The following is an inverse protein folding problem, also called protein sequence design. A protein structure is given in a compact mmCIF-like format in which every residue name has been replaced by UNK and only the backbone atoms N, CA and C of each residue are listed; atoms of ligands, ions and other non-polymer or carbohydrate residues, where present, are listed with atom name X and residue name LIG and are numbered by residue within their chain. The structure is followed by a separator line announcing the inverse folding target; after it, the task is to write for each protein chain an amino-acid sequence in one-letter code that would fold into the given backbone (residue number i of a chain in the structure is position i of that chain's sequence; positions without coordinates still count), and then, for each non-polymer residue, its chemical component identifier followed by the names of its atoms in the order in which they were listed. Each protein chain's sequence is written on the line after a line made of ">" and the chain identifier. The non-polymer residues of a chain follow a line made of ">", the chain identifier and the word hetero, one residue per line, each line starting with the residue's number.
data_IF_427106889510
#
_entry.id   IF_427106889510
#
_cell.length_a   1.000
_cell.length_b   1.000
_cell.length_c   1.000
_cell.angle_alpha   90.00
_cell.angle_beta   90.00
_cell.angle_gamma   90.00
#
_symmetry.space_group_name_H-M   'P 1'
#
loop_
_entity.id
_entity.type
_entity.pdbx_description
1 polymer ?
#
# COMPACT_ATOMS: atom_id res chain seq x y z
N UNK A 1 -20.46 -21.76 -0.96
CA UNK A 1 -20.32 -20.56 -1.13
C UNK A 1 -19.16 -19.66 -2.31
N UNK A 2 -19.66 -19.15 -3.24
CA UNK A 2 -18.79 -18.80 -3.97
C UNK A 2 -18.59 -17.19 -3.60
N UNK A 3 -17.53 -16.66 -2.63
CA UNK A 3 -17.18 -15.59 -2.54
C UNK A 3 -16.77 -15.05 -3.72
N UNK A 4 -17.26 -14.32 -4.65
CA UNK A 4 -17.02 -13.48 -5.46
C UNK A 4 -16.21 -12.89 -5.47
N UNK A 5 -15.03 -13.31 -5.93
CA UNK A 5 -13.89 -12.45 -6.01
C UNK A 5 -13.93 -11.20 -6.99
N UNK A 6 -14.33 -10.49 -7.19
CA UNK A 6 -14.56 -9.10 -8.13
C UNK A 6 -13.89 -7.90 -7.44
N UNK A 7 -12.89 -7.79 -6.13
CA UNK A 7 -12.40 -6.70 -6.15
C UNK A 7 -11.66 -6.74 -6.95
N UNK A 8 -10.88 -7.57 -7.48
CA UNK A 8 -9.41 -7.22 -8.22
C UNK A 8 -10.29 -6.24 -9.94
N UNK A 9 -11.16 -6.88 -10.36
CA UNK A 9 -11.89 -6.55 -11.83
C UNK A 9 -12.37 -5.27 -11.14
N UNK A 10 -12.93 -4.67 -10.08
CA UNK A 10 -13.46 -3.80 -9.80
C UNK A 10 -11.92 -2.44 -9.56
N UNK A 11 -10.89 -3.09 -8.73
CA UNK A 11 -10.20 -2.34 -9.28
C UNK A 11 -9.49 -1.66 -10.61
N UNK A 12 -9.62 -2.71 -11.36
CA UNK A 12 -9.04 -2.57 -12.95
C UNK A 12 -10.32 -1.23 -13.74
N UNK A 13 -11.34 -1.41 -12.86
CA UNK A 13 -12.02 -0.75 -13.51
C UNK A 13 -11.92 0.72 -13.14
N UNK A 14 -11.39 1.20 -11.64
CA UNK A 14 -11.45 2.25 -10.79
C UNK A 14 -10.23 2.79 -11.90
N UNK A 15 -9.24 1.85 -11.87
CA UNK A 15 -7.73 2.21 -12.34
C UNK A 15 -8.18 3.35 -13.71
N UNK A 16 -8.82 2.29 -14.67
CA UNK A 16 -9.56 2.71 -16.19
C UNK A 16 -10.13 4.14 -15.80
N UNK A 17 -11.29 4.52 -15.52
CA UNK A 17 -11.52 5.93 -14.57
C UNK A 17 -10.52 6.87 -14.33
N UNK A 18 -9.70 6.45 -13.69
CA UNK A 18 -8.69 7.44 -13.32
C UNK A 18 -7.88 7.73 -14.73
N UNK A 19 -7.52 6.96 -15.24
CA UNK A 19 -7.01 7.31 -17.12
C UNK A 19 -7.60 8.08 -17.83
N UNK A 20 -9.03 8.05 -17.46
CA UNK A 20 -9.93 8.80 -17.97
C UNK A 20 -9.99 9.85 -18.03
N UNK A 21 -9.18 10.28 -16.58
CA UNK A 21 -9.13 12.07 -15.89
C UNK A 21 -10.49 12.18 -15.13
N UNK A 22 -10.88 10.93 -14.28
CA UNK A 22 -12.66 11.37 -13.57
C UNK A 22 -11.25 11.44 -11.93
N UNK A 23 -11.24 12.18 -11.23
CA UNK A 23 -11.57 12.06 -9.93
C UNK A 23 -12.15 11.15 -9.09
N UNK A 24 -11.34 10.83 -8.06
CA UNK A 24 -11.94 10.10 -7.24
C UNK A 24 -13.03 10.03 -7.04
N UNK A 25 -13.74 10.93 -6.29
CA UNK A 25 -15.18 11.23 -6.16
C UNK A 25 -15.89 10.98 -7.07
N UNK A 26 -15.39 11.05 -8.37
CA UNK A 26 -16.49 11.10 -9.65
C UNK A 26 -16.48 9.75 -9.84
N UNK A 27 -15.37 9.12 -9.89
CA UNK A 27 -14.98 7.26 -9.77
C UNK A 27 -16.20 6.68 -8.89
N UNK A 28 -16.22 7.26 -7.62
CA UNK A 28 -17.15 6.48 -6.50
C UNK A 28 -18.37 7.11 -6.57
N UNK A 29 -18.79 8.33 -7.27
CA UNK A 29 -19.97 8.33 -7.98
C UNK A 29 -20.75 7.77 -8.49
N UNK A 30 -19.56 6.96 -10.08
CA UNK A 30 -20.49 6.41 -10.80
C UNK A 30 -20.49 4.83 -10.01
N UNK A 31 -20.03 4.63 -9.09
CA UNK A 31 -20.13 3.12 -8.59
C UNK A 31 -21.31 3.29 -7.60
N UNK A 32 -21.45 4.40 -7.29
CA UNK A 32 -22.42 4.58 -5.84
C UNK A 32 -23.72 4.75 -7.10
N UNK A 33 -24.39 5.38 -7.84
CA UNK A 33 -24.88 5.24 -9.05
C UNK A 33 -25.59 3.87 -9.35
N UNK A 34 -24.67 3.34 -10.42
CA UNK A 34 -24.48 1.67 -10.52
C UNK A 34 -25.48 1.06 -9.21
N UNK A 35 -24.87 1.31 -8.05
CA UNK A 35 -25.38 0.47 -6.62
C UNK A 35 -26.72 0.80 -6.49
N UNK A 36 -27.27 2.14 -6.70
CA UNK A 36 -28.70 3.10 -6.25
C UNK A 36 -29.16 1.80 -7.64
N UNK A 37 -29.06 1.56 -8.94
CA UNK A 37 -29.66 0.79 -10.07
C UNK A 37 -29.94 -0.17 -10.07
N UNK A 38 -28.94 -1.07 -9.67
CA UNK A 38 -28.59 -2.57 -9.31
C UNK A 38 -30.06 -2.74 -8.04
N UNK A 39 -29.48 -2.28 -7.15
CA UNK A 39 -30.49 -2.20 -5.67
C UNK A 39 -32.01 -2.65 -6.34
N UNK A 40 -32.54 -1.70 -7.37
CA UNK A 40 -33.67 -1.32 -7.70
C UNK A 40 -34.91 -1.05 -6.90
N UNK A 41 -34.42 -0.58 -5.46
CA UNK A 41 -35.22 0.11 -4.28
C UNK A 41 -35.83 1.41 -4.43
N UNK A 42 -37.03 2.08 -4.65
CA UNK A 42 -37.32 3.08 -4.43
C UNK A 42 -37.00 3.95 -3.32
N UNK A 43 -36.73 3.47 -2.11
CA UNK A 43 -35.60 4.42 -1.24
C UNK A 43 -35.15 3.16 0.03
N UNK A 44 -33.48 3.81 0.18
CA UNK A 44 -32.34 3.08 0.44
C UNK A 44 -31.75 3.95 1.56
N UNK A 45 -30.87 3.37 2.38
CA UNK A 45 -29.70 3.84 3.04
C UNK A 45 -28.59 3.69 2.71
N UNK A 46 -27.75 5.20 3.33
CA UNK A 46 -26.08 4.54 3.10
C UNK A 46 -25.68 3.05 3.62
N UNK A 47 -26.41 2.59 4.34
CA UNK A 47 -26.14 1.37 4.39
C UNK A 47 -26.13 0.46 3.28
N UNK A 48 -27.20 0.44 2.88
CA UNK A 48 -27.89 -0.52 1.81
C UNK A 48 -26.85 -0.48 0.78
N UNK A 49 -26.38 0.97 0.32
CA UNK A 49 -25.15 1.05 -0.80
C UNK A 49 -24.17 0.67 -0.06
N UNK A 50 -23.26 0.90 1.08
CA UNK A 50 -22.32 -0.11 1.71
C UNK A 50 -22.52 -1.57 1.51
N UNK A 51 -23.18 -1.98 2.05
CA UNK A 51 -23.35 -3.61 1.36
C UNK A 51 -23.30 -4.01 0.32
N UNK A 52 -24.06 -3.54 -0.62
CA UNK A 52 -24.16 -3.79 -1.94
C UNK A 52 -22.61 -3.51 -2.34
N UNK A 53 -21.98 -2.65 -2.33
CA UNK A 53 -20.64 -2.25 -2.59
C UNK A 53 -19.31 -3.55 -1.90
N UNK A 54 -19.93 -3.71 -1.09
CA UNK A 54 -19.52 -5.13 -0.47
C UNK A 54 -19.17 -6.41 -0.98
N UNK A 55 -20.49 -6.61 -1.24
CA UNK A 55 -20.93 -7.96 -1.59
C UNK A 55 -20.65 -7.73 -3.67
N UNK A 56 -20.78 -7.04 -4.23
CA UNK A 56 -20.68 -7.35 -5.36
C UNK A 56 -19.35 -6.81 -5.94
N UNK A 57 -18.55 -6.06 -4.96
CA UNK A 57 -17.54 -5.62 -5.27
C UNK A 57 -16.08 -5.44 -4.56
N UNK A 58 -16.41 -6.15 -3.09
CA UNK A 58 -15.14 -6.17 -2.00
C UNK A 58 -14.75 -5.05 -1.69
N UNK A 59 -15.32 -3.76 -1.85
CA UNK A 59 -15.31 -2.49 -1.86
C UNK A 59 -15.75 -2.18 0.04
N UNK A 60 -14.73 -2.33 0.85
CA UNK A 60 -15.16 -1.83 2.36
C UNK A 60 -14.87 -0.18 2.54
N UNK A 61 -16.03 0.51 1.83
CA UNK A 61 -16.20 2.25 2.10
C UNK A 61 -16.64 2.62 3.81
N UNK A 62 -15.85 3.56 4.20
CA UNK A 62 -16.97 3.85 5.54
C UNK A 62 -17.97 4.48 5.17
N UNK A 63 -18.84 4.28 5.87
CA UNK A 63 -20.43 4.68 5.45
C UNK A 63 -20.20 5.85 5.71
N UNK A 64 -19.77 6.86 5.99
CA UNK A 64 -19.75 8.25 6.46
C UNK A 64 -19.41 8.97 5.33
N UNK A 65 -18.38 8.38 4.21
CA UNK A 65 -17.80 8.35 2.78
C UNK A 65 -19.16 8.42 1.89
N UNK A 66 -19.56 6.93 1.78
CA UNK A 66 -21.14 6.96 0.75
C UNK A 66 -22.14 8.06 1.42
N UNK A 67 -22.30 7.98 2.65
CA UNK A 67 -23.36 9.26 2.80
C UNK A 67 -22.80 10.71 2.38
N UNK A 68 -22.07 10.70 2.73
CA UNK A 68 -21.03 12.17 2.15
C UNK A 68 -21.26 12.46 0.43
N UNK A 69 -21.19 11.07 -0.05
CA UNK A 69 -21.25 10.77 -1.72
C UNK A 69 -22.90 11.27 -2.27
N UNK A 70 -24.02 10.27 -1.60
CA UNK A 70 -24.94 10.83 -1.52
C UNK A 70 -26.00 12.03 -1.34
N UNK A 71 -25.59 12.40 -0.67
CA UNK A 71 -25.77 14.14 -0.24
C UNK A 71 -25.37 14.71 -1.45
N UNK A 72 -23.85 14.95 -2.37
CA UNK A 72 -23.63 15.49 -2.82
C UNK A 72 -24.42 15.27 -4.32
N UNK A 73 -24.44 14.09 -4.48
CA UNK A 73 -25.02 13.43 -5.56
C UNK A 73 -26.83 14.13 -5.87
N UNK A 74 -27.77 13.37 -4.48
CA UNK A 74 -28.89 14.60 -4.03
C UNK A 74 -28.69 15.93 -4.45
N UNK A 75 -27.66 16.37 -3.89
CA UNK A 75 -27.88 17.96 -4.08
C UNK A 75 -27.40 18.57 -5.80
N UNK A 76 -26.36 17.51 -6.40
CA UNK A 76 -26.48 17.78 -8.10
C UNK A 76 -27.40 16.91 -8.97
N UNK A 77 -28.30 16.01 -8.38
CA UNK A 77 -28.94 15.12 -9.20
C UNK A 77 -30.61 15.75 -8.96
N UNK A 78 -31.05 16.47 -8.02
CA UNK A 78 -32.42 16.69 -7.16
C UNK A 78 -33.53 16.40 -8.09
N UNK A 79 -33.69 15.74 -9.06
CA UNK A 79 -34.89 15.95 -10.00
C UNK A 79 -34.77 13.95 -10.07
N UNK A 80 -33.78 13.58 -9.58
CA UNK A 80 -33.49 11.92 -9.25
C UNK A 80 -33.14 11.37 -7.74
N UNK A 81 -33.07 12.19 -7.08
CA UNK A 81 -32.22 12.13 -5.78
C UNK A 81 -33.27 12.50 -4.58
N UNK A 82 -34.07 12.31 -3.75
CA UNK A 82 -34.24 12.97 -2.44
C UNK A 82 -33.93 12.39 -1.15
N UNK A 83 -34.61 13.15 -0.57
CA UNK A 83 -34.48 12.90 0.99
C UNK A 83 -35.95 12.68 1.29
N UNK A 84 -36.02 11.65 2.28
CA UNK A 84 -37.61 11.58 2.75
C UNK A 84 -37.29 11.65 4.18
N UNK A 85 -36.15 11.31 5.17
CA UNK A 85 -35.77 11.54 6.10
C UNK A 85 -34.07 11.97 6.21
N UNK A 86 -33.51 11.95 7.60
CA UNK A 86 -32.08 12.09 7.44
C UNK A 86 -31.19 11.63 6.99
N UNK A 87 -31.99 10.27 7.05
CA UNK A 87 -30.56 8.96 7.17
C UNK A 87 -31.75 8.00 5.43
N UNK A 88 -32.78 8.03 5.05
CA UNK A 88 -33.62 7.30 3.75
C UNK A 88 -33.41 8.96 2.77
N UNK A 89 -32.54 8.23 1.41
CA UNK A 89 -32.90 8.73 0.17
C UNK A 89 -34.05 7.89 -0.80
N UNK A 90 -34.92 8.66 -1.43
CA UNK A 90 -35.56 8.27 -2.25
C UNK A 90 -35.58 8.48 -3.84
N UNK A 91 -35.12 7.23 -4.62
CA UNK A 91 -34.96 7.17 -5.81
C UNK A 91 -36.49 8.43 -6.54
N UNK A 92 -36.52 9.13 -7.60
CA UNK A 92 -37.04 9.84 -8.17
C UNK A 92 -37.51 9.65 -9.59
N UNK A 93 -36.67 8.90 -10.22
CA UNK A 93 -36.21 8.43 -11.42
C UNK A 93 -35.01 7.84 -11.43
N UNK A 94 -35.06 7.17 -12.32
CA UNK A 94 -33.59 6.22 -12.52
C UNK A 94 -32.74 6.77 -13.58
N UNK A 95 -31.49 6.73 -12.85
CA UNK A 95 -30.18 7.15 -13.42
C UNK A 95 -30.00 6.26 -14.43
N UNK A 96 -29.78 7.03 -15.59
CA UNK A 96 -29.33 6.28 -17.11
C UNK A 96 -27.68 6.28 -16.42
N UNK A 97 -26.99 4.48 -16.96
CA UNK A 97 -26.17 4.43 -17.19
C UNK A 97 -24.84 4.66 -18.16
N UNK A 98 -24.22 5.70 -17.74
CA UNK A 98 -23.81 6.39 -18.44
C UNK A 98 -22.34 6.07 -18.47
N UNK A 99 -21.59 5.12 -17.13
CA UNK A 99 -20.89 4.71 -17.21
C UNK A 99 -19.98 3.16 -17.56
N UNK A 100 -20.83 2.73 -18.07
CA UNK A 100 -21.07 1.23 -18.82
C UNK A 100 -19.87 0.14 -17.88
N UNK A 101 -19.98 0.66 -16.59
CA UNK A 101 -19.50 -0.08 -15.24
C UNK A 101 -19.64 -1.83 -15.27
N UNK A 102 -20.80 -2.63 -15.97
CA UNK A 102 -21.24 -3.50 -16.02
C UNK A 102 -20.44 -4.38 -16.83
N UNK A 103 -20.36 -3.74 -18.00
CA UNK A 103 -19.64 -4.14 -18.95
C UNK A 103 -18.17 -4.40 -18.97
N UNK A 104 -17.29 -2.88 -18.57
CA UNK A 104 -16.24 -2.69 -17.87
C UNK A 104 -15.49 -3.97 -16.62
N UNK A 105 -16.52 -4.03 -15.91
CA UNK A 105 -16.22 -5.48 -15.17
C UNK A 105 -16.53 -6.63 -15.34
N UNK A 106 -17.46 -7.27 -16.29
CA UNK A 106 -17.24 -8.30 -16.91
C UNK A 106 -16.19 -8.47 -18.20
N UNK A 107 -15.72 -7.34 -18.84
CA UNK A 107 -14.52 -7.54 -19.45
C UNK A 107 -13.23 -7.59 -18.52
N UNK A 108 -12.90 -7.05 -17.08
CA UNK A 108 -12.53 -7.25 -16.37
C UNK A 108 -11.70 -8.84 -15.66
N UNK A 109 -13.07 -9.41 -15.08
CA UNK A 109 -13.33 -10.20 -15.74
C UNK A 109 -12.53 -11.56 -15.70
N UNK A 110 -12.70 -11.83 -17.27
CA UNK A 110 -12.51 -12.10 -18.45
C UNK A 110 -11.18 -12.13 -18.28
N UNK A 111 -10.21 -10.59 -18.22
CA UNK A 111 -8.88 -11.14 -18.16
C UNK A 111 -8.27 -11.54 -16.67
N UNK A 112 -9.23 -11.47 -15.47
CA UNK A 112 -8.95 -11.42 -14.42
C UNK A 112 -8.65 -13.17 -14.52
N UNK A 113 -9.73 -14.10 -15.14
CA UNK A 113 -9.72 -15.47 -15.23
C UNK A 113 -8.69 -15.82 -15.84
N UNK A 114 -7.89 -15.07 -17.14
CA UNK A 114 -6.78 -15.11 -17.89
C UNK A 114 -5.87 -15.53 -16.99
N UNK A 115 -5.47 -14.19 -16.13
CA UNK A 115 -3.97 -14.21 -15.79
C UNK A 115 -4.58 -15.19 -14.58
N UNK A 116 -5.42 -15.78 -13.83
CA UNK A 116 -5.02 -16.86 -13.21
C UNK A 116 -5.23 -18.33 -13.60
N UNK A 117 -5.50 -18.36 -14.58
CA UNK A 117 -5.22 -19.61 -15.69
C UNK A 117 -3.38 -19.35 -15.74
N UNK A 118 -2.90 -18.49 -16.12
CA UNK A 118 -1.53 -18.55 -16.22
C UNK A 118 -1.00 -18.26 -14.83
N UNK A 119 -0.94 -18.33 -14.01
CA UNK A 119 -0.46 -18.32 -12.21
C UNK A 119 -1.17 -19.58 -12.05
N UNK A 120 -1.87 -20.49 -12.14
CA UNK A 120 -1.88 -21.80 -11.81
C UNK A 120 -0.69 -22.62 -13.19
N UNK A 121 -0.85 -22.29 -14.20
CA UNK A 121 0.24 -23.19 -14.70
C UNK A 121 1.53 -22.54 -14.26
N UNK A 122 1.91 -21.58 -14.28
CA UNK A 122 3.59 -20.90 -13.34
C UNK A 122 3.72 -22.16 -12.48
N UNK A 123 2.35 -22.03 -11.25
CA UNK A 123 3.07 -22.60 -9.68
C UNK A 123 3.00 -24.26 -10.35
N UNK A 124 2.08 -24.87 -11.52
CA UNK A 124 2.01 -26.07 -11.33
C UNK A 124 3.33 -26.74 -12.34
N UNK A 125 3.92 -25.80 -12.90
CA UNK A 125 5.41 -25.95 -13.61
C UNK A 125 6.66 -25.87 -12.48
N UNK A 126 5.92 -24.77 -11.57
CA UNK A 126 7.20 -24.93 -10.62
C UNK A 126 7.28 -26.18 -9.55
N UNK A 127 6.00 -26.62 -9.04
CA UNK A 127 5.76 -27.58 -8.13
C UNK A 127 6.08 -29.28 -8.84
N UNK A 128 5.90 -29.16 -10.31
CA UNK A 128 6.08 -30.52 -10.83
C UNK A 128 4.98 -30.82 -10.81
N UNK A 129 4.03 -31.08 -10.11
CA UNK A 129 2.38 -31.38 -10.50
C UNK A 129 1.14 -30.76 -10.54
N UNK A 130 -0.16 -30.82 -10.60
CA UNK A 130 -1.26 -30.52 -11.19
C UNK A 130 -1.62 -29.98 -9.81
N UNK A 131 -2.29 -28.85 -9.69
CA UNK A 131 -3.15 -28.17 -8.76
C UNK A 131 -4.62 -28.49 -8.57
N UNK A 132 -5.02 -28.93 -6.90
CA UNK A 132 -6.32 -29.27 -6.30
C UNK A 132 -7.19 -27.74 -6.53
N UNK A 133 -8.12 -28.04 -7.00
CA UNK A 133 -8.94 -27.43 -7.36
C UNK A 133 -9.41 -26.41 -5.73
N UNK A 134 -9.27 -27.01 -4.60
CA UNK A 134 -9.74 -26.33 -3.25
C UNK A 134 -8.12 -25.95 -2.73
N UNK A 135 -7.03 -26.10 -3.94
CA UNK A 135 -5.75 -25.33 -3.77
C UNK A 135 -5.88 -23.97 -4.44
N UNK A 136 -6.66 -24.50 -5.92
CA UNK A 136 -6.74 -23.32 -6.62
C UNK A 136 -7.20 -22.02 -6.01
N UNK A 137 -8.40 -22.22 -5.42
CA UNK A 137 -9.33 -21.11 -4.34
C UNK A 137 -8.52 -20.59 -3.84
N UNK A 138 -7.35 -21.47 -2.77
CA UNK A 138 -6.45 -20.77 -2.01
C UNK A 138 -5.20 -19.60 -2.36
N UNK A 139 -5.15 -20.07 -3.41
CA UNK A 139 -3.56 -19.00 -4.46
C UNK A 139 -4.56 -18.19 -4.90
N UNK A 140 -5.66 -18.04 -5.33
CA UNK A 140 -6.74 -16.73 -5.99
C UNK A 140 -6.83 -15.63 -4.56
N UNK A 141 -6.89 -16.43 -3.29
CA UNK A 141 -7.39 -15.60 -1.70
C UNK A 141 -5.96 -14.95 -2.01
N UNK A 142 -4.90 -15.96 -1.73
CA UNK A 142 -3.48 -15.20 -1.16
C UNK A 142 -3.19 -14.41 -2.33
N UNK A 143 -3.41 -14.33 -3.90
CA UNK A 143 -2.78 -13.62 -4.56
C UNK A 143 -3.65 -12.31 -4.74
N UNK A 144 -4.98 -11.82 -4.19
CA UNK A 144 -5.65 -11.12 -3.87
C UNK A 144 -5.20 -10.16 -2.65
N UNK A 145 -4.74 -11.33 -1.42
CA UNK A 145 -4.41 -10.79 -0.16
C UNK A 145 -2.83 -10.03 -0.50
N UNK A 146 -2.26 -10.61 -0.93
CA UNK A 146 -1.11 -9.37 -1.46
C UNK A 146 -1.13 -8.42 -1.97
N UNK A 147 -1.81 -8.03 -3.04
CA UNK A 147 -2.18 -6.70 -3.86
C UNK A 147 -2.83 -6.17 -2.33
N UNK A 148 -3.54 -6.60 -1.74
CA UNK A 148 -4.42 -5.95 -0.67
C UNK A 148 -3.84 -5.27 0.55
N UNK A 149 -2.35 -6.17 0.61
CA UNK A 149 -1.35 -5.89 1.54
C UNK A 149 -2.00 -6.76 2.93
N UNK A 150 -2.27 -7.60 3.36
CA UNK A 150 -3.33 -8.53 3.47
C UNK A 150 -1.85 -9.74 3.86
N UNK A 151 -1.75 -10.56 5.28
CA UNK A 151 -1.13 -11.55 5.58
C UNK A 151 -1.42 -12.39 4.70
N UNK A 152 -0.55 -13.32 4.27
CA UNK A 152 -0.59 -14.49 3.00
C UNK A 152 -0.06 -16.01 3.34
N UNK A 153 -0.89 -16.82 3.64
CA UNK A 153 -0.25 -18.29 3.86
C UNK A 153 1.35 -18.01 3.25
N UNK A 154 2.31 -18.99 3.85
CA UNK A 154 3.43 -18.58 3.29
C UNK A 154 3.81 -19.90 1.86
N UNK A 155 2.86 -20.86 2.31
CA UNK A 155 2.97 -22.03 1.09
C UNK A 155 3.03 -21.61 0.11
N UNK A 156 2.36 -20.59 -0.70
CA UNK A 156 2.12 -20.41 -2.43
C UNK A 156 2.77 -18.85 -2.58
N UNK A 157 3.30 -18.25 -1.40
CA UNK A 157 3.49 -16.94 -1.45
C UNK A 157 5.14 -16.53 -2.04
N UNK A 158 5.85 -17.24 -2.32
CA UNK A 158 6.88 -17.69 -3.37
C UNK A 158 6.59 -17.59 -4.67
N UNK A 159 5.78 -18.33 -5.21
CA UNK A 159 5.09 -18.83 -6.20
C UNK A 159 4.46 -17.42 -7.17
N UNK A 160 3.36 -16.86 -6.04
CA UNK A 160 2.50 -15.74 -6.36
C UNK A 160 3.70 -14.20 -6.67
N UNK A 161 4.95 -14.34 -5.37
CA UNK A 161 5.81 -13.40 -5.78
C UNK A 161 6.83 -13.61 -7.13
N UNK A 162 7.28 -14.48 -7.48
CA UNK A 162 8.08 -14.76 -8.34
C UNK A 162 7.37 -14.95 -10.02
N UNK A 163 5.87 -14.64 -9.66
CA UNK A 163 4.82 -14.84 -11.07
C UNK A 163 5.10 -13.54 -11.10
N UNK A 164 4.88 -12.79 -10.34
CA UNK A 164 4.10 -11.17 -10.13
C UNK A 164 5.68 -10.57 -10.71
N UNK A 165 6.77 -10.71 -10.56
CA UNK A 165 8.22 -10.53 -11.25
C UNK A 165 8.28 -10.58 -12.64
N UNK A 166 8.31 -11.70 -12.56
CA UNK A 166 8.21 -12.88 -14.15
C UNK A 166 7.21 -12.20 -15.21
N UNK A 167 6.13 -11.39 -15.09
CA UNK A 167 5.25 -10.76 -15.46
C UNK A 167 4.78 -8.94 -14.96
N UNK A 168 5.82 -8.37 -14.50
CA UNK A 168 5.75 -7.43 -14.39
C UNK A 168 5.65 -6.20 -15.61
N UNK A 169 5.31 -6.95 -16.57
CA UNK A 169 5.26 -5.96 -17.93
C UNK A 169 3.67 -6.14 -18.65
N UNK A 170 2.79 -7.49 -17.50
CA UNK A 170 1.48 -7.91 -17.78
C UNK A 170 0.09 -6.48 -17.59
N UNK A 171 -0.16 -6.00 -18.09
CA UNK A 171 -1.39 -4.80 -18.52
C UNK A 171 -2.14 -4.92 -16.75
N UNK A 172 -3.02 -6.17 -17.05
CA UNK A 172 -3.84 -6.60 -15.84
C UNK A 172 -3.36 -6.47 -14.35
N UNK A 173 -2.31 -6.79 -14.69
CA UNK A 173 -1.36 -6.72 -12.79
C UNK A 173 -1.07 -4.91 -12.64
N UNK A 174 -0.93 -4.00 -13.57
CA UNK A 174 -0.22 -2.99 -13.78
C UNK A 174 -1.50 -2.02 -13.59
N UNK A 175 -2.83 -2.69 -13.77
CA UNK A 175 -4.04 -1.88 -13.70
C UNK A 175 -4.99 -2.14 -12.46
N UNK A 176 -4.29 -3.48 -12.15
CA UNK A 176 -4.84 -4.01 -10.67
C UNK A 176 -4.21 -3.31 -9.59
N UNK A 177 -2.33 -3.51 -9.56
CA UNK A 177 -1.56 -2.39 -8.70
C UNK A 177 -2.29 -0.67 -8.66
N UNK A 178 -2.32 0.00 -9.97
CA UNK A 178 -2.77 1.56 -9.86
C UNK A 178 -4.05 1.62 -9.44
N UNK A 179 -5.12 0.31 -9.27
CA UNK A 179 -6.48 0.55 -9.02
C UNK A 179 -6.53 0.48 -7.46
N UNK A 180 -5.62 -0.05 -7.17
CA UNK A 180 -5.68 -0.81 -5.41
C UNK A 180 -5.17 1.10 -5.12
N UNK A 181 -4.21 1.87 -5.55
CA UNK A 181 -3.91 3.21 -5.04
C UNK A 181 -4.76 4.09 -5.34
N UNK A 182 -5.95 4.06 -6.02
CA UNK A 182 -6.95 4.80 -6.10
C UNK A 182 -7.85 4.78 -5.20
N UNK A 183 -8.25 3.07 -5.06
CA UNK A 183 -9.34 2.83 -4.41
C UNK A 183 -8.93 3.22 -2.76
N UNK A 184 -7.82 2.47 -2.38
CA UNK A 184 -7.46 3.37 -1.27
C UNK A 184 -6.99 4.92 -0.76
N UNK A 185 -7.01 5.35 -1.68
CA UNK A 185 -7.61 6.86 -1.84
C UNK A 185 -8.84 7.64 -1.12
N UNK A 186 -10.13 6.17 -1.63
CA UNK A 186 -11.19 6.40 -0.88
C UNK A 186 -11.46 6.29 0.50
N UNK A 187 -10.53 5.48 0.88
CA UNK A 187 -10.63 5.04 2.18
C UNK A 187 -10.40 6.10 3.83
N UNK A 188 -9.44 6.67 3.09
CA UNK A 188 -9.04 8.03 3.83
C UNK A 188 -9.46 9.35 4.28
N UNK A 189 -10.54 10.11 2.63
CA UNK A 189 -11.28 10.79 2.86
C UNK A 189 -11.69 11.45 4.20
N UNK A 190 -12.27 10.95 4.87
CA UNK A 190 -12.71 11.51 6.00
C UNK A 190 -12.09 11.91 7.83
N UNK A 191 -10.76 12.07 7.22
CA UNK A 191 -10.14 12.27 8.83
C UNK A 191 -9.36 13.47 8.80
N UNK A 192 -9.32 14.58 7.67
CA UNK A 192 -8.54 15.32 7.73
C UNK A 192 -9.18 17.14 7.50
N UNK A 193 -8.78 17.63 8.53
CA UNK A 193 -9.06 19.09 8.89
C UNK A 193 -7.94 19.76 8.21
N UNK A 194 -7.76 20.88 7.50
CA UNK A 194 -7.11 21.75 7.34
C UNK A 194 -5.89 22.54 8.26
N UNK A 195 -4.91 21.39 8.57
CA UNK A 195 -3.87 21.20 9.57
C UNK A 195 -3.10 21.96 8.87
N UNK A 196 -1.98 23.07 9.41
CA UNK A 196 -0.59 23.56 8.86
C UNK A 196 0.51 22.11 8.99
N UNK A 197 1.30 21.46 7.95
CA UNK A 197 2.24 20.81 8.74
C UNK A 197 3.23 20.91 8.89
N UNK A 198 3.82 20.38 9.76
CA UNK A 198 4.89 20.33 10.43
C UNK A 198 5.96 19.29 9.79
N UNK A 199 7.53 19.62 9.72
CA UNK A 199 8.62 19.00 9.11
C UNK A 199 8.52 17.56 9.47
N UNK A 200 8.36 16.74 8.71
CA UNK A 200 8.04 15.30 8.55
C UNK A 200 9.42 14.56 7.92
N UNK A 201 9.93 13.88 8.78
CA UNK A 201 10.88 12.85 8.28
C UNK A 201 10.36 11.60 8.10
N UNK A 202 10.83 11.31 7.06
CA UNK A 202 10.69 9.54 6.41
C UNK A 202 11.32 8.80 6.05
N UNK A 203 12.02 8.30 7.24
CA UNK A 203 13.03 7.18 7.66
C UNK A 203 13.14 5.57 6.53
N UNK A 204 13.55 5.78 5.16
CA UNK A 204 13.51 4.48 4.75
C UNK A 204 14.30 3.20 5.20
N UNK A 205 13.38 2.23 5.24
CA UNK A 205 14.21 1.03 5.04
C UNK A 205 15.04 1.02 4.32
N UNK A 206 15.79 -0.38 4.05
CA UNK A 206 16.76 -1.05 2.56
C UNK A 206 15.86 -1.47 1.70
N UNK A 207 14.71 -2.31 1.70
CA UNK A 207 13.71 -2.79 0.66
C UNK A 207 13.20 -1.75 0.22
N UNK A 208 13.15 -0.87 1.26
CA UNK A 208 11.88 0.81 0.04
C UNK A 208 13.31 1.22 -1.26
N UNK A 209 14.78 1.50 -0.92
CA UNK A 209 15.41 2.20 -1.68
C UNK A 209 15.68 0.81 -2.73
N UNK A 210 15.57 -0.03 -2.49
CA UNK A 210 15.50 -1.29 -3.66
C UNK A 210 14.35 -1.58 -4.46
N UNK A 211 13.14 -1.11 -4.02
CA UNK A 211 12.24 -0.79 -4.87
C UNK A 211 12.50 0.33 -5.10
N UNK A 212 13.01 1.68 -5.63
CA UNK A 212 12.90 2.70 -5.72
C UNK A 212 14.45 2.71 -6.75
N UNK A 213 15.37 1.63 -6.82
CA UNK A 213 16.07 1.69 -7.41
C UNK A 213 15.57 0.20 -8.37
N UNK A 214 14.28 -0.67 -8.23
CA UNK A 214 14.10 -1.41 -9.18
C UNK A 214 14.62 -3.09 -9.44
N UNK A 215 15.07 -3.03 -8.53
CA UNK A 215 15.91 -4.29 -8.11
C UNK A 215 14.88 -5.12 -7.66
N UNK A 216 13.55 -4.70 -6.83
CA UNK A 216 12.61 -6.24 -6.41
C UNK A 216 11.55 -6.31 -7.70
N UNK A 217 12.17 -5.55 -9.01
CA UNK A 217 11.07 -5.67 -10.16
C UNK A 217 10.41 -4.25 -10.22
N UNK A 218 9.97 -3.95 -11.36
CA UNK A 218 9.02 -2.73 -11.97
C UNK A 218 8.06 -1.89 -11.13
N UNK A 219 7.24 -2.99 -10.82
CA UNK A 219 5.46 -2.73 -10.18
C UNK A 219 6.36 -2.46 -8.72
N UNK A 220 7.11 -2.81 -8.33
CA UNK A 220 7.42 -2.04 -6.76
C UNK A 220 8.12 -0.96 -6.86
N UNK A 221 9.08 -0.97 -8.22
CA UNK A 221 9.38 0.95 -8.36
C UNK A 221 8.41 1.80 -9.08
N UNK A 222 7.05 1.12 -9.57
CA UNK A 222 6.35 2.36 -10.24
C UNK A 222 5.38 2.57 -8.68
N UNK A 223 5.22 1.82 -7.51
CA UNK A 223 4.36 1.87 -6.52
C UNK A 223 5.52 3.67 -5.84
N UNK A 224 6.86 2.78 -5.79
CA UNK A 224 7.43 3.97 -5.22
C UNK A 224 7.44 5.12 -5.94
N UNK A 225 7.97 5.22 -7.15
CA UNK A 225 8.37 5.90 -7.74
C UNK A 225 6.90 7.30 -7.82
N UNK A 226 5.55 6.80 -7.95
CA UNK A 226 4.29 7.43 -7.74
C UNK A 226 4.45 7.93 -5.80
N UNK A 227 4.30 7.15 -4.84
CA UNK A 227 4.71 7.92 -3.60
C UNK A 227 5.83 9.16 -3.44
N UNK A 228 6.92 9.13 -4.33
CA UNK A 228 7.44 10.32 -3.91
C UNK A 228 7.72 11.24 -5.21
N UNK A 229 6.63 11.21 -6.52
CA UNK A 229 6.17 12.07 -6.80
C UNK A 229 5.33 12.87 -5.87
N UNK A 230 4.27 12.10 -5.39
CA UNK A 230 3.37 12.77 -4.46
C UNK A 230 4.23 13.60 -3.48
N UNK A 231 5.12 13.38 -2.49
CA UNK A 231 6.23 13.80 -2.05
C UNK A 231 6.61 14.99 -2.79
N UNK A 232 7.23 14.99 -4.12
CA UNK A 232 7.66 16.04 -4.75
C UNK A 232 6.85 17.35 -4.95
N UNK A 233 5.67 16.80 -5.11
CA UNK A 233 4.23 17.67 -5.89
C UNK A 233 4.24 18.63 -4.32
N UNK A 234 4.22 17.78 -3.00
CA UNK A 234 4.14 18.43 -1.80
C UNK A 234 4.94 19.22 -1.39
N UNK A 235 5.89 19.00 -1.85
CA UNK A 235 7.45 19.74 -1.82
C UNK A 235 7.47 20.75 -2.19
N UNK A 236 7.26 20.75 -3.15
CA UNK A 236 7.22 22.12 -4.21
C UNK A 236 6.04 23.04 -3.63
N UNK A 237 4.90 23.05 -2.92
CA UNK A 237 3.76 23.63 -2.59
C UNK A 237 4.50 24.41 -0.96
N UNK A 238 5.22 23.32 0.00
CA UNK A 238 5.83 23.53 1.07
C UNK A 238 6.93 22.19 1.72
N UNK A 239 8.21 22.99 1.38
CA UNK A 239 9.31 21.72 1.64
C UNK A 239 8.97 21.28 3.27
N UNK A 240 8.01 20.22 3.25
CA UNK A 240 8.24 19.93 4.49
C UNK A 240 8.78 18.31 4.92
N UNK A 241 8.36 17.63 3.81
CA UNK A 241 8.70 16.32 3.83
C UNK A 241 10.16 15.96 3.34
N UNK A 242 11.08 15.31 4.50
CA UNK A 242 12.49 14.64 4.07
C UNK A 242 12.77 13.00 3.68
N UNK A 243 13.23 12.77 3.20
CA UNK A 243 13.21 11.21 2.86
C UNK A 243 14.68 11.19 3.48
N UNK A 244 14.62 10.25 4.24
CA UNK A 244 16.21 9.92 4.95
C UNK A 244 16.52 8.46 5.52
N UNK A 245 17.55 7.92 5.27
CA UNK A 245 17.90 6.86 5.60
C UNK A 245 19.56 6.24 7.01
N UNK A 246 19.19 5.60 7.57
CA UNK A 246 20.19 5.69 8.78
C UNK A 246 21.63 4.89 8.59
N UNK A 247 22.39 5.41 9.19
CA UNK A 247 24.17 4.71 9.04
C UNK A 247 23.67 2.88 9.21
N UNK A 248 22.43 2.51 9.87
CA UNK A 248 22.41 0.84 10.27
C UNK A 248 21.63 0.53 8.69
N UNK A 249 21.05 1.05 7.79
CA UNK A 249 20.36 0.82 6.83
C UNK A 249 21.35 1.21 5.28
N UNK A 250 22.50 2.00 5.42
CA UNK A 250 23.72 2.07 4.58
C UNK A 250 24.18 1.09 4.87
N UNK A 251 25.03 0.72 6.51
CA UNK A 251 25.78 -0.72 6.03
C UNK A 251 25.05 -2.08 5.87
N UNK A 252 23.73 -2.22 6.21
CA UNK A 252 22.52 -3.38 5.38
C UNK A 252 22.85 -3.05 3.78
N UNK A 253 22.83 -2.39 3.30
CA UNK A 253 23.12 -2.33 1.59
C UNK A 253 24.33 -2.27 1.48
N UNK A 254 25.57 -1.92 1.92
CA UNK A 254 27.02 -2.15 1.88
C UNK A 254 27.28 -3.95 1.90
N UNK A 255 26.77 -4.56 2.98
CA UNK A 255 26.90 -5.63 3.37
C UNK A 255 26.40 -6.83 2.10
N UNK A 256 24.94 -6.10 1.64
CA UNK A 256 24.08 -6.93 0.64
C UNK A 256 25.10 -6.69 -0.75
N UNK A 257 25.37 -5.97 -1.43
CA UNK A 257 26.55 -6.11 -2.24
C UNK A 257 27.87 -6.48 -1.74
N UNK A 258 28.61 -6.68 -0.86
CA UNK A 258 29.34 -7.02 -0.32
C UNK A 258 29.44 -8.95 -0.57
N UNK A 259 28.09 -9.51 0.06
CA UNK A 259 27.77 -10.87 -0.02
C UNK A 259 27.43 -10.97 -1.50
N UNK A 260 26.89 -10.36 -1.90
CA UNK A 260 26.89 -10.41 -3.87
C UNK A 260 28.28 -10.68 -4.18
N UNK A 261 28.88 -9.86 -4.08
CA UNK A 261 30.18 -10.21 -4.13
C UNK A 261 31.36 -11.18 -4.47
N UNK A 262 30.99 -11.69 -3.17
CA UNK A 262 31.49 -13.06 -2.56
C UNK A 262 30.65 -14.16 -2.96
N UNK A 263 29.61 -13.71 -3.58
CA UNK A 263 29.30 -15.32 -4.14
C UNK A 263 27.95 -14.60 -5.41
N UNK A 264 28.63 -15.09 -6.53
CA UNK A 264 28.37 -14.76 -7.70
C UNK A 264 27.13 -15.80 -8.33
N UNK A 265 26.69 -16.59 -7.42
CA UNK A 265 26.10 -17.90 -8.09
C UNK A 265 24.72 -17.43 -7.42
N UNK A 266 23.66 -17.33 -8.65
CA UNK A 266 22.34 -17.09 -8.49
C UNK A 266 21.80 -17.42 -7.20
N UNK A 267 21.44 -16.35 -6.48
CA UNK A 267 20.71 -16.99 -4.74
C UNK A 267 19.14 -16.27 -5.38
N UNK A 268 18.26 -17.37 -5.35
CA UNK A 268 16.95 -17.03 -4.93
C UNK A 268 16.67 -15.61 -4.37
N UNK A 269 17.19 -14.94 -4.22
CA UNK A 269 16.85 -13.43 -3.89
C UNK A 269 16.82 -12.62 -4.90
N UNK A 270 15.46 -11.79 -5.33
CA UNK A 270 14.87 -11.37 -6.33
C UNK A 270 15.80 -9.96 -6.51
N UNK A 271 16.15 -9.45 -5.42
CA UNK A 271 16.42 -8.04 -5.95
C UNK A 271 18.54 -8.72 -5.84
N UNK A 272 19.53 -9.23 -5.62
CA UNK A 272 20.51 -9.65 -6.10
C UNK A 272 20.46 -10.53 -7.59
N UNK A 273 19.10 -11.47 -7.90
CA UNK A 273 19.00 -11.70 -9.02
C UNK A 273 19.48 -10.77 -10.63
N UNK A 274 17.96 -9.80 -10.16
CA UNK A 274 18.04 -8.47 -10.69
C UNK A 274 19.57 -7.48 -11.23
N UNK A 275 19.90 -7.82 -10.02
CA UNK A 275 22.12 -7.03 -10.06
C UNK A 275 22.78 -7.85 -10.68
N UNK A 276 22.84 -9.09 -10.99
CA UNK A 276 23.64 -10.11 -11.21
C UNK A 276 23.17 -9.90 -12.51
N UNK A 277 21.91 -9.88 -12.88
CA UNK A 277 21.10 -9.74 -14.34
C UNK A 277 21.55 -8.80 -15.24
N UNK A 278 21.75 -7.72 -14.79
CA UNK A 278 22.19 -6.17 -14.92
C UNK A 278 23.48 -5.95 -14.96
N UNK A 279 24.62 -6.41 -13.98
CA UNK A 279 26.16 -6.57 -14.24
C UNK A 279 26.25 -7.60 -15.12
N UNK A 280 26.09 -9.23 -15.31
CA UNK A 280 26.39 -9.70 -16.23
C UNK A 280 27.68 -11.03 -15.09
N UNK A 281 27.46 -10.89 -13.74
CA UNK A 281 28.14 -11.37 -13.28
C UNK A 281 29.86 -10.70 -12.81
N UNK A 282 30.08 -9.33 -13.10
CA UNK A 282 31.10 -8.70 -13.58
C UNK A 282 31.28 -7.56 -12.23
N UNK A 283 32.47 -8.28 -11.35
CA UNK A 283 32.88 -7.68 -9.98
C UNK A 283 32.33 -6.01 -10.02
N UNK A 284 33.50 -5.71 -11.25
CA UNK A 284 33.93 -4.32 -11.44
C UNK A 284 32.13 -3.15 -11.73
N UNK A 285 31.41 -3.93 -12.24
CA UNK A 285 30.01 -3.44 -12.61
C UNK A 285 29.21 -3.40 -11.11
N UNK A 286 28.99 -4.60 -10.46
CA UNK A 286 28.53 -4.71 -9.36
C UNK A 286 28.78 -3.27 -8.42
N UNK A 287 30.29 -3.45 -8.45
CA UNK A 287 30.19 -1.98 -7.19
C UNK A 287 30.00 -0.56 -7.88
N UNK A 288 30.14 -0.47 -9.45
CA UNK A 288 29.62 0.62 -10.09
C UNK A 288 28.16 0.75 -9.68
N UNK A 289 27.20 -0.31 -9.82
CA UNK A 289 25.83 0.09 -9.59
C UNK A 289 25.46 0.04 -8.10
N UNK A 290 26.40 -0.30 -7.03
CA UNK A 290 26.74 0.31 -5.81
C UNK A 290 26.87 1.45 -5.69
N UNK A 291 27.63 2.10 -6.10
CA UNK A 291 27.55 3.65 -6.44
C UNK A 291 26.74 4.47 -7.18
N UNK A 292 26.16 3.84 -8.29
CA UNK A 292 24.78 4.32 -8.83
C UNK A 292 23.78 4.75 -7.73
N UNK A 293 24.05 3.57 -7.39
CA UNK A 293 22.50 3.70 -6.00
C UNK A 293 23.06 4.70 -5.09
N UNK A 294 23.86 5.14 -4.48
CA UNK A 294 24.21 6.19 -3.84
C UNK A 294 24.11 7.55 -4.63
N UNK A 295 24.58 7.36 -5.52
CA UNK A 295 24.32 8.76 -6.46
C UNK A 295 23.24 9.21 -6.68
N UNK A 296 22.04 8.09 -7.08
CA UNK A 296 20.99 8.65 -7.17
C UNK A 296 19.84 9.26 -5.99
N UNK A 297 20.05 8.07 -4.68
CA UNK A 297 19.30 8.87 -3.78
C UNK A 297 19.98 9.75 -3.08
N UNK A 298 20.99 10.21 -3.07
CA UNK A 298 21.26 11.61 -3.04
C UNK A 298 21.07 12.90 -4.05
N UNK A 299 21.08 12.49 -5.45
CA UNK A 299 20.47 13.48 -6.23
C UNK A 299 18.77 13.83 -6.27
N UNK A 300 18.52 12.43 -5.50
CA UNK A 300 16.74 12.43 -5.59
C UNK A 300 16.52 13.28 -3.78
N UNK A 301 17.70 14.00 -3.21
CA UNK A 301 17.44 14.16 -1.85
C UNK A 301 17.55 13.89 -0.77
N UNK A 302 17.65 12.73 -0.73
CA UNK A 302 17.82 11.14 0.34
C UNK A 302 18.46 12.01 0.54
N UNK A 303 18.64 11.94 2.51
CA UNK A 303 19.84 12.53 3.22
C UNK A 303 19.69 11.27 4.31
N UNK A 304 20.92 11.02 4.34
CA UNK A 304 21.93 10.48 5.19
C UNK A 304 21.89 10.77 6.81
N UNK A 305 21.33 10.26 7.72
CA UNK A 305 21.27 10.73 9.05
C UNK A 305 22.94 10.35 9.03
N UNK A 306 23.44 11.75 10.21
CA UNK A 306 24.55 10.77 10.84
C UNK A 306 24.24 10.19 12.02
N UNK A 307 22.96 10.32 12.65
CA UNK A 307 22.77 9.44 13.92
C UNK A 307 21.16 10.09 14.17
N UNK A 308 20.27 8.79 14.65
CA UNK A 308 19.21 9.53 15.17
C UNK A 308 19.82 9.97 16.68
N UNK A 309 18.91 10.85 17.07
CA UNK A 309 19.39 11.80 18.21
C UNK A 309 19.62 10.82 19.13
N UNK A 310 20.76 10.76 19.69
CA UNK A 310 21.54 10.15 20.66
C UNK A 310 20.41 10.56 22.06
N UNK A 311 19.52 9.83 22.49
CA UNK A 311 19.22 9.56 23.65
C UNK A 311 19.51 9.34 25.21
N UNK A 312 20.02 10.82 25.95
CA UNK A 312 20.52 10.82 27.10
C UNK A 312 19.79 9.26 27.98
N UNK A 313 20.13 8.61 29.02
CA UNK A 313 19.89 7.65 29.81
C UNK A 313 18.57 8.15 30.55
N UNK A 314 18.34 10.01 30.90
CA UNK A 314 17.26 10.63 31.40
C UNK A 314 15.99 10.52 31.01
N UNK A 315 16.12 10.04 29.70
CA UNK A 315 14.82 9.64 28.60
C UNK A 315 14.27 7.76 28.13
N UNK A 316 15.24 7.18 29.27
CA UNK A 316 14.64 6.28 28.94
C UNK A 316 13.72 6.06 29.81
N UNK A 317 13.15 6.78 30.89
CA UNK A 317 12.12 6.83 31.98
C UNK A 317 10.58 7.38 31.11
N UNK A 318 11.20 7.92 30.03
CA UNK A 318 9.91 8.48 29.08
C UNK A 318 8.98 8.07 28.73
N UNK A 319 7.71 8.68 29.47
CA UNK A 319 6.16 7.81 29.37
C UNK A 319 6.06 7.27 27.20
N UNK A 320 6.74 7.54 26.57
CA UNK A 320 7.15 7.09 25.43
C UNK A 320 8.04 5.69 25.14
N UNK A 321 8.63 5.58 25.96
CA UNK A 321 9.21 4.38 26.08
C UNK A 321 8.83 3.11 25.63
N UNK A 322 8.43 2.43 24.49
CA UNK A 322 7.83 1.10 23.81
C UNK A 322 8.97 -0.24 24.53
N UNK A 323 10.26 0.45 24.87
CA UNK A 323 10.48 -1.45 25.19
C UNK A 323 9.99 -1.91 26.59
N UNK A 324 9.78 -3.09 26.77
CA UNK A 324 8.92 -3.54 27.55
C UNK A 324 9.14 -5.11 28.11
N UNK A 325 9.29 -5.87 28.92
CA UNK A 325 9.45 -7.79 29.08
C UNK A 325 8.44 -8.10 27.90
N UNK A 326 6.81 -7.37 28.33
CA UNK A 326 5.56 -8.17 27.58
C UNK A 326 5.95 -7.40 25.60
N UNK A 327 6.74 -6.45 25.32
CA UNK A 327 6.49 -6.55 23.94
C UNK A 327 8.02 -7.35 23.40
N UNK A 328 8.83 -7.65 24.22
CA UNK A 328 9.91 -8.40 23.78
C UNK A 328 9.55 -10.11 24.08
N UNK A 329 8.59 -10.80 25.00
CA UNK A 329 8.35 -11.97 24.85
C UNK A 329 7.30 -11.85 24.07
N UNK A 330 6.28 -11.23 23.27
CA UNK A 330 5.32 -10.83 22.30
C UNK A 330 6.01 -11.21 20.50
N UNK A 331 7.22 -10.97 20.85
CA UNK A 331 7.85 -10.43 19.46
C UNK A 331 9.19 -11.63 19.77
N UNK A 332 9.41 -12.75 20.36
CA UNK A 332 10.36 -13.13 20.41
C UNK A 332 11.43 -14.09 19.24
N UNK A 333 10.37 -14.35 18.46
CA UNK A 333 10.51 -15.31 17.63
C UNK A 333 10.82 -14.04 15.93
N UNK A 334 11.12 -12.64 16.35
CA UNK A 334 11.90 -11.97 15.62
C UNK A 334 13.48 -11.45 15.27
N UNK A 335 13.67 -12.16 14.34
CA UNK A 335 15.12 -12.28 14.48
C UNK A 335 15.92 -10.73 14.67
N UNK A 336 16.42 -10.39 15.46
CA UNK A 336 17.11 -9.34 15.62
C UNK A 336 16.47 -8.56 16.24
N UNK A 337 15.52 -9.09 17.30
CA UNK A 337 14.17 -8.24 17.63
C UNK A 337 14.70 -6.82 18.62
N UNK A 338 16.02 -7.27 19.27
CA UNK A 338 16.07 -6.09 20.45
C UNK A 338 16.88 -5.04 19.53
N UNK A 339 17.42 -5.06 18.40
CA UNK A 339 18.20 -4.10 17.33
C UNK A 339 16.83 -3.38 16.74
N UNK A 340 15.64 -3.85 16.38
CA UNK A 340 14.50 -3.75 15.65
C UNK A 340 13.90 -2.59 16.90
N UNK A 341 13.86 -3.24 17.45
CA UNK A 341 13.17 -2.69 18.86
C UNK A 341 13.31 -1.19 19.51
N UNK A 342 14.53 -1.46 19.73
CA UNK A 342 15.31 -0.29 20.09
C UNK A 342 15.79 1.07 19.05
N UNK A 343 15.59 0.47 17.54
CA UNK A 343 15.04 1.78 16.70
C UNK A 343 14.17 2.09 16.38
N UNK A 344 12.80 1.81 16.69
CA UNK A 344 11.63 1.74 17.13
C UNK A 344 11.19 2.77 18.05
N UNK A 345 12.57 2.06 19.59
CA UNK A 345 11.94 3.09 20.79
C UNK A 345 12.36 4.38 20.34
N UNK A 346 14.00 4.43 20.03
CA UNK A 346 14.54 5.57 19.86
C UNK A 346 13.60 6.72 18.76
N UNK A 347 12.79 6.66 17.73
CA UNK A 347 11.70 6.73 16.84
C UNK A 347 10.56 7.50 18.07
N UNK A 348 10.39 6.49 18.57
CA UNK A 348 9.15 6.60 19.46
C UNK A 348 9.30 8.19 20.60
N UNK A 349 10.41 8.03 21.31
CA UNK A 349 10.77 8.71 21.87
C UNK A 349 11.13 10.42 21.12
N UNK A 350 11.71 10.31 20.48
CA UNK A 350 11.81 11.53 19.60
C UNK A 350 10.54 12.11 19.07
N UNK A 351 9.99 11.13 18.73
CA UNK A 351 8.60 11.55 18.03
C UNK A 351 7.38 12.42 19.07
N UNK A 352 7.71 12.20 20.28
CA UNK A 352 7.03 12.46 21.66
C UNK A 352 5.09 12.58 21.53
N UNK A 353 5.10 11.70 20.68
CA UNK A 353 3.41 12.34 20.76
C UNK A 353 2.73 10.91 19.47
N UNK A 354 1.74 9.91 20.83
CA UNK A 354 1.27 8.81 20.01
C UNK A 354 -0.04 9.20 19.46
N UNK A 355 -0.62 10.38 19.68
CA UNK A 355 -1.72 10.51 18.87
C UNK A 355 -1.50 11.71 17.86
N UNK A 356 -0.77 11.53 16.91
CA UNK A 356 -0.19 12.36 16.40
C UNK A 356 -1.10 12.26 14.84
N UNK A 357 -1.64 13.30 13.76
CA UNK A 357 -2.14 13.05 12.38
C UNK A 357 -0.73 13.34 11.78
N UNK A 358 -0.46 12.97 10.22
CA UNK A 358 0.69 13.04 9.97
C UNK A 358 1.20 14.58 9.73
N UNK A 359 0.43 15.40 9.71
CA UNK A 359 0.96 17.05 9.65
C UNK A 359 1.97 17.19 10.90
N UNK A 360 1.85 16.26 11.86
CA UNK A 360 2.43 16.89 13.27
C UNK A 360 3.42 15.17 13.68
N UNK A 361 3.43 14.18 13.09
CA UNK A 361 4.05 13.06 13.02
C UNK A 361 5.21 13.24 13.18
N UNK A 362 6.16 14.05 12.61
CA UNK A 362 7.42 14.58 12.95
C UNK A 362 8.36 13.38 12.13
N UNK A 363 8.51 12.31 12.74
CA UNK A 363 9.06 11.22 12.44
C UNK A 363 8.26 10.00 12.17
N UNK A 364 8.62 9.05 10.64
CA UNK A 364 8.21 7.47 10.64
C UNK A 364 9.16 6.95 10.06
N UNK A 365 8.78 5.57 10.36
CA UNK A 365 9.80 4.39 9.83
C UNK A 365 8.67 4.16 7.94
N UNK A 366 9.18 4.16 7.28
CA UNK A 366 8.72 3.50 6.06
C UNK A 366 9.35 2.41 5.31
N UNK A 367 8.72 1.17 5.71
CA UNK A 367 9.12 0.11 5.21
C UNK A 367 8.01 -1.27 5.06
N UNK A 368 8.12 -2.38 4.41
CA UNK A 368 7.40 -3.21 3.73
C UNK A 368 8.09 -4.80 4.69
N UNK A 369 8.85 -4.25 5.58
CA UNK A 369 9.83 -5.32 6.77
C UNK A 369 8.35 -5.60 7.64
N UNK A 370 7.44 -7.14 7.60
CA UNK A 370 6.93 -7.72 7.93
C UNK A 370 7.01 -7.32 9.66
N UNK A 371 8.34 -7.62 10.25
CA UNK A 371 8.59 -7.63 11.60
C UNK A 371 8.65 -6.56 12.25
N UNK A 372 8.74 -5.04 12.29
CA UNK A 372 8.78 -3.83 12.12
C UNK A 372 7.03 -3.80 11.97
N UNK A 373 6.58 -3.95 10.91
CA UNK A 373 4.92 -3.80 10.98
C UNK A 373 4.36 -4.89 12.62
N UNK A 374 4.96 -5.88 13.06
CA UNK A 374 4.19 -6.74 14.30
C UNK A 374 5.10 -6.66 15.29
N UNK A 375 5.75 -6.00 15.23
CA UNK A 375 6.51 -5.10 16.77
C UNK A 375 5.71 -4.03 16.53
N UNK A 376 5.42 -2.70 15.93
CA UNK A 376 4.39 -1.64 15.88
C UNK A 376 3.11 -1.65 16.51
N UNK A 377 2.78 -3.13 15.66
CA UNK A 377 1.23 -3.44 16.38
C UNK A 377 1.14 -4.29 17.94
N UNK A 378 2.49 -4.49 18.24
CA UNK A 378 1.94 -4.95 19.33
C UNK A 378 2.21 -4.37 20.86
N UNK A 379 2.39 -3.09 20.27
CA UNK A 379 3.03 -1.98 21.30
C UNK A 379 1.26 -1.31 21.68
N UNK A 380 1.42 -1.31 23.28
CA UNK A 380 0.36 -1.24 23.56
C UNK A 380 -1.24 0.31 23.17
N UNK A 381 -0.01 1.29 23.05
CA UNK A 381 -0.36 2.83 22.56
C UNK A 381 -1.06 2.52 21.15
N UNK A 382 -0.76 1.79 20.63
CA UNK A 382 -1.06 1.65 18.76
C UNK A 382 -2.54 1.87 18.45
N UNK A 383 -3.31 1.12 19.14
CA UNK A 383 -4.43 0.99 18.67
C UNK A 383 -5.43 2.65 18.89
N UNK A 384 -4.12 3.47 20.04
CA UNK A 384 -5.10 5.17 19.90
C UNK A 384 -4.21 5.80 18.66
N UNK A 385 -3.28 4.91 18.13
CA UNK A 385 -2.23 5.83 17.72
C UNK A 385 -3.15 6.19 16.22
N UNK A 386 -3.12 7.89 15.76
CA UNK A 386 -3.62 8.14 14.42
C UNK A 386 -3.09 7.43 13.26
N UNK A 387 -1.60 8.01 13.68
CA UNK A 387 -0.39 7.48 12.35
C UNK A 387 0.39 6.68 13.24
N UNK A 388 1.04 5.55 12.86
CA UNK A 388 1.45 4.52 13.60
C UNK A 388 3.40 4.95 13.18
N UNK A 389 3.97 4.72 14.17
CA UNK A 389 5.16 5.07 14.26
C UNK A 389 6.58 4.45 12.61
N UNK A 390 5.31 2.75 12.25
CA UNK A 390 5.86 2.03 11.38
C UNK A 390 4.76 2.26 9.84
N UNK A 391 5.02 2.91 9.15
CA UNK A 391 3.58 2.42 7.68
C UNK A 391 4.67 2.07 6.73
N UNK A 392 3.67 1.52 5.97
CA UNK A 392 3.85 0.84 4.88
C UNK A 392 3.63 1.87 3.64
N UNK A 393 4.19 1.33 2.64
CA UNK A 393 4.13 2.30 1.05
C UNK A 393 2.67 2.68 0.65
N UNK A 394 1.97 1.43 0.80
CA UNK A 394 0.41 1.89 0.17
C UNK A 394 -0.05 3.09 1.54
N UNK A 395 0.37 2.75 2.86
CA UNK A 395 -0.29 3.75 3.95
C UNK A 395 -0.18 5.02 3.71
N UNK A 396 1.30 5.27 3.00
CA UNK A 396 1.99 6.53 3.53
C UNK A 396 1.35 7.26 2.25
N UNK A 397 1.27 6.59 0.96
CA UNK A 397 0.66 6.85 -0.54
C UNK A 397 -0.64 7.55 -0.27
N UNK A 398 -1.48 6.60 0.40
CA UNK A 398 -2.92 6.93 0.53
C UNK A 398 -3.01 8.15 1.53
N UNK A 399 -2.66 8.40 2.82
CA UNK A 399 -2.36 9.77 3.39
C UNK A 399 -2.22 10.73 2.94
N UNK A 400 -0.92 10.67 1.48
CA UNK A 400 -0.41 11.61 1.06
C UNK A 400 -1.01 12.40 0.34
N UNK A 401 -1.51 11.61 -0.88
CA UNK A 401 -2.46 11.67 -1.73
C UNK A 401 -3.36 12.69 -1.31
N UNK A 402 -4.25 12.29 -0.43
CA UNK A 402 -4.94 13.48 0.00
C UNK A 402 -4.81 14.65 -0.07
N UNK A 403 -3.64 14.95 0.86
CA UNK A 403 -2.69 16.03 1.22
C UNK A 403 -2.43 17.17 0.13
N UNK A 404 -2.54 16.33 -1.02
CA UNK A 404 -1.69 17.00 -2.37
C UNK A 404 -2.69 17.42 -3.14
N UNK A 405 -4.21 16.79 -2.57
CA UNK A 405 -5.21 17.32 -3.64
C UNK A 405 -6.16 18.31 -2.59
#
# INVERSE_FOLDING_TARGET
>A
MEEKYQILSALVVFNHFNQEGKDVNSILDSFVIYAIKELHLNSFTHLDICQYMEKEFGFKIPQLVIRKRLNNLKNKYSDFLSNTNKEKFKLLKSFEDKSNIKTKINDAIKDEDYLFEKLFSFIEIKLGHEILENEKETIKRDFINYFLGNIIEDKYRIYINAFIIENENNEVLKNIANGIIVYNGLLYQNTFEERKFEYLKVYLNMEIIFHYMGYNGILFKQIVDELFEIIDSINKKKKFIQLCYTPEVKNRIDEFFEAILKNLSIQKNTASEKIIEKCGKDAIKIRLEKRNLYNKISQNGFMQEKELPEINYVESNSQYNIISIETLEKNKEIENIEEKLEFLNKLSIVRKNYNCTIENAKYILLTEDKDYNKISNSIKNNKEQKIPLVVNIQYLTNILWYKDM
#
